data_IF_910617549960
#
_entry.id   IF_910617549960
#
_cell.length_a   1.000
_cell.length_b   1.000
_cell.length_c   1.000
_cell.angle_alpha   90.00
_cell.angle_beta   90.00
_cell.angle_gamma   90.00
#
_symmetry.space_group_name_H-M   'P 1'
#
loop_
_entity.id
_entity.type
_entity.pdbx_description
1 polymer ?
#
# COMPACT_ATOMS: atom_id res chain seq x y z
N UNK A 1 2.57 -43.56 45.06
CA UNK A 1 2.36 -42.61 44.77
C UNK A 1 3.12 -41.59 43.40
N UNK A 2 2.46 -41.78 42.24
CA UNK A 2 3.29 -40.97 41.39
C UNK A 2 2.59 -39.96 40.75
N UNK A 3 3.40 -39.01 40.75
CA UNK A 3 3.30 -37.65 40.74
C UNK A 3 3.48 -37.27 39.43
N UNK A 4 2.61 -37.22 38.26
CA UNK A 4 2.71 -36.82 36.75
C UNK A 4 2.97 -35.63 36.19
N UNK A 5 4.41 -35.56 36.30
CA UNK A 5 4.77 -34.04 35.74
C UNK A 5 4.30 -33.38 34.26
N UNK A 6 3.31 -33.30 34.31
CA UNK A 6 2.38 -32.51 32.87
C UNK A 6 3.68 -31.43 31.96
N UNK A 7 4.81 -31.83 31.48
CA UNK A 7 5.03 -30.26 30.68
C UNK A 7 4.25 -29.86 29.75
N UNK A 8 4.32 -28.46 29.60
CA UNK A 8 3.27 -28.32 28.45
C UNK A 8 4.61 -27.74 27.83
N UNK A 9 4.28 -28.39 26.45
CA UNK A 9 4.90 -28.06 25.14
C UNK A 9 3.86 -26.91 24.94
N UNK A 10 3.76 -25.45 24.70
CA UNK A 10 3.02 -24.72 24.11
C UNK A 10 4.54 -23.99 23.57
N UNK A 11 3.92 -24.43 22.29
CA UNK A 11 3.99 -23.34 20.97
C UNK A 11 4.82 -22.27 20.72
N UNK A 12 6.48 -22.82 20.23
CA UNK A 12 7.54 -22.05 19.69
C UNK A 12 7.10 -21.83 18.17
N UNK A 13 6.33 -22.05 17.99
CA UNK A 13 6.06 -21.84 16.50
C UNK A 13 5.30 -20.35 16.10
N UNK A 14 4.42 -19.87 16.79
CA UNK A 14 3.78 -18.89 16.91
C UNK A 14 4.11 -17.44 17.07
N UNK A 15 5.64 -17.51 18.15
CA UNK A 15 6.50 -16.44 18.44
C UNK A 15 6.92 -15.75 16.73
N UNK A 16 7.49 -16.45 16.37
CA UNK A 16 8.43 -16.20 14.67
C UNK A 16 7.19 -16.10 13.79
N UNK A 17 5.73 -16.42 13.87
CA UNK A 17 4.79 -15.44 13.06
C UNK A 17 4.33 -14.60 13.51
N UNK A 18 4.68 -13.85 14.51
CA UNK A 18 3.83 -13.42 14.72
C UNK A 18 5.11 -11.92 14.80
N UNK A 19 6.54 -12.17 14.69
CA UNK A 19 7.68 -11.25 14.30
C UNK A 19 7.65 -10.98 13.28
N UNK A 20 7.02 -12.07 12.38
CA UNK A 20 7.29 -11.05 10.35
C UNK A 20 6.02 -10.61 10.65
N UNK A 21 4.84 -10.34 10.80
CA UNK A 21 3.93 -9.40 10.75
C UNK A 21 3.64 -8.32 11.35
N UNK A 22 4.15 -7.95 12.65
CA UNK A 22 3.62 -6.72 13.23
C UNK A 22 5.14 -5.84 13.07
N UNK A 23 4.74 -4.51 13.45
CA UNK A 23 5.28 -3.92 13.15
C UNK A 23 6.55 -3.56 14.31
N UNK A 24 7.80 -3.50 14.24
CA UNK A 24 8.92 -3.40 14.96
C UNK A 24 9.25 -2.01 15.11
N UNK A 25 9.32 -1.32 16.39
CA UNK A 25 10.30 -0.41 16.85
C UNK A 25 11.36 0.06 16.65
N UNK A 26 12.15 -0.93 16.70
CA UNK A 26 13.41 -1.35 16.31
C UNK A 26 14.35 -1.21 15.21
N UNK A 27 13.37 -1.46 14.37
CA UNK A 27 13.33 -1.60 12.38
C UNK A 27 12.64 0.08 11.90
N UNK A 28 11.82 0.71 12.58
CA UNK A 28 11.73 1.63 11.81
C UNK A 28 12.29 2.64 12.91
N UNK A 29 12.75 2.42 13.74
CA UNK A 29 14.06 3.73 14.04
C UNK A 29 14.99 3.65 13.04
N UNK A 30 15.23 2.48 12.81
CA UNK A 30 16.48 2.76 11.56
C UNK A 30 16.40 3.85 10.52
N UNK A 31 15.02 4.15 10.41
CA UNK A 31 14.86 5.41 9.50
C UNK A 31 13.86 5.98 9.48
N UNK A 32 13.45 6.53 10.56
CA UNK A 32 12.22 6.69 12.06
C UNK A 32 11.36 8.08 11.02
N UNK A 33 11.97 8.67 9.86
CA UNK A 33 11.37 9.71 8.41
C UNK A 33 10.35 8.81 7.54
N UNK A 34 10.59 7.61 7.24
CA UNK A 34 10.11 6.46 6.52
C UNK A 34 9.31 5.99 6.54
N UNK A 35 8.81 5.69 8.01
CA UNK A 35 7.26 5.02 8.06
C UNK A 35 6.44 5.55 8.86
N UNK A 36 5.04 5.30 8.27
CA UNK A 36 4.36 6.18 8.83
C UNK A 36 3.97 6.32 10.29
N UNK A 37 4.22 5.23 10.99
CA UNK A 37 3.88 4.85 12.23
C UNK A 37 4.37 5.81 13.45
N UNK A 38 5.56 6.22 12.57
CA UNK A 38 6.72 6.81 13.83
C UNK A 38 6.33 8.65 14.03
N UNK A 39 6.70 9.01 14.93
CA UNK A 39 6.30 10.41 15.24
C UNK A 39 6.49 11.12 14.45
N UNK A 40 7.77 11.02 13.59
CA UNK A 40 8.40 11.94 12.59
C UNK A 40 7.28 11.84 11.60
N UNK A 41 5.82 11.10 11.05
CA UNK A 41 5.35 11.20 9.98
C UNK A 41 3.93 12.03 10.50
N UNK A 42 3.87 12.87 11.57
CA UNK A 42 2.64 13.28 11.88
C UNK A 42 2.56 14.48 10.78
N UNK A 43 3.36 15.57 10.74
CA UNK A 43 3.30 16.26 9.18
C UNK A 43 2.99 15.82 8.15
N UNK A 44 3.35 14.52 8.05
CA UNK A 44 3.18 13.86 6.70
C UNK A 44 1.43 14.01 6.37
N UNK A 45 0.99 12.86 7.69
CA UNK A 45 -0.26 12.48 7.25
C UNK A 45 -1.45 13.66 7.73
N UNK A 46 -0.08 15.18 8.46
CA UNK A 46 -1.59 16.18 7.86
C UNK A 46 -1.84 16.74 6.69
N UNK A 47 -0.91 16.85 5.69
CA UNK A 47 -0.15 17.27 4.55
C UNK A 47 -1.10 16.39 3.69
N UNK A 48 -0.48 14.87 3.99
CA UNK A 48 -1.15 14.45 2.57
C UNK A 48 -2.14 13.86 2.45
N UNK A 49 -3.16 13.97 3.09
CA UNK A 49 -4.60 13.71 3.18
C UNK A 49 -5.56 14.53 2.20
N UNK A 50 -5.31 15.77 2.32
CA UNK A 50 -6.31 16.37 1.23
C UNK A 50 -5.17 16.60 -0.17
N UNK A 51 -3.94 15.98 -0.83
CA UNK A 51 -3.48 16.26 -1.43
C UNK A 51 -3.88 14.67 -2.29
N UNK A 52 -4.03 13.59 -1.77
CA UNK A 52 -4.48 12.38 -2.27
C UNK A 52 -5.24 12.23 -2.56
N UNK A 53 -6.32 12.82 -1.31
CA UNK A 53 -7.69 12.87 -2.07
C UNK A 53 -8.43 13.71 -3.01
N UNK A 54 -7.97 14.87 -3.27
CA UNK A 54 -7.98 15.21 -4.67
C UNK A 54 -7.38 14.41 -5.58
N UNK A 55 -6.48 13.93 -5.81
CA UNK A 55 -5.89 13.07 -6.95
C UNK A 55 -6.41 11.62 -7.26
N UNK A 56 -7.05 11.13 -6.46
CA UNK A 56 -7.76 9.85 -6.52
C UNK A 56 -8.96 10.60 -6.22
N UNK A 57 -9.77 11.37 -6.07
CA UNK A 57 -10.85 11.91 -6.62
C UNK A 57 -11.17 12.08 -7.98
N UNK A 58 -9.64 13.09 -8.73
CA UNK A 58 -9.75 13.50 -10.07
C UNK A 58 -9.62 12.35 -10.83
N UNK A 59 -8.89 11.20 -10.20
CA UNK A 59 -8.73 9.90 -10.89
C UNK A 59 -9.93 8.89 -11.27
N UNK A 60 -10.69 9.13 -10.49
CA UNK A 60 -12.01 8.16 -10.43
C UNK A 60 -12.98 9.25 -11.56
N UNK A 61 -13.11 10.29 -11.66
CA UNK A 61 -13.96 11.19 -11.83
C UNK A 61 -13.51 10.89 -13.58
N UNK A 62 -11.96 10.79 -13.42
CA UNK A 62 -11.55 10.67 -15.37
C UNK A 62 -12.22 9.25 -15.38
N UNK A 63 -11.82 8.48 -14.94
CA UNK A 63 -12.37 6.89 -15.29
C UNK A 63 -13.72 6.86 -15.91
N UNK A 64 -14.52 7.27 -14.54
CA UNK A 64 -16.45 7.59 -14.64
C UNK A 64 -16.71 8.27 -16.14
N UNK A 65 -15.87 8.82 -16.44
CA UNK A 65 -16.30 9.87 -17.38
C UNK A 65 -15.87 9.08 -18.88
N UNK A 66 -15.36 7.89 -18.78
CA UNK A 66 -15.32 7.36 -19.95
C UNK A 66 -16.31 5.78 -19.20
N UNK A 67 -17.52 6.17 -19.46
CA UNK A 67 -18.35 5.03 -19.67
C UNK A 67 -17.70 3.85 -19.95
N UNK A 68 -17.36 3.26 -21.34
CA UNK A 68 -17.19 2.00 -22.28
C UNK A 68 -15.87 1.14 -20.92
N UNK A 69 -14.69 2.51 -20.35
CA UNK A 69 -14.05 1.94 -20.03
C UNK A 69 -14.59 1.06 -18.51
N UNK A 70 -14.93 2.40 -18.26
CA UNK A 70 -15.83 1.78 -16.52
C UNK A 70 -16.55 0.63 -16.53
N UNK A 71 -17.51 0.46 -17.38
CA UNK A 71 -18.10 -1.15 -17.75
C UNK A 71 -16.91 -2.05 -17.79
N UNK A 72 -15.78 -2.42 -18.33
CA UNK A 72 -14.93 -3.24 -18.48
C UNK A 72 -14.49 -3.01 -17.31
N UNK A 73 -14.14 -2.59 -16.40
CA UNK A 73 -13.33 -2.50 -14.97
C UNK A 73 -14.80 -2.73 -13.99
N UNK A 74 -15.93 -2.42 -14.17
CA UNK A 74 -17.00 -3.21 -13.64
C UNK A 74 -17.18 -4.91 -14.23
N UNK A 75 -16.65 -5.26 -15.37
CA UNK A 75 -16.77 -6.98 -15.62
C UNK A 75 -15.40 -7.02 -15.70
N UNK A 76 -14.54 -6.40 -14.54
CA UNK A 76 -13.12 -6.90 -15.11
C UNK A 76 -12.45 -8.33 -14.76
N UNK A 77 -13.47 -9.18 -13.78
CA UNK A 77 -13.22 -10.82 -13.98
C UNK A 77 -13.32 -11.66 -14.79
N UNK A 78 -14.98 -11.01 -15.93
CA UNK A 78 -14.97 -11.58 -16.76
C UNK A 78 -13.75 -11.76 -18.27
N UNK A 79 -12.85 -10.36 -17.88
CA UNK A 79 -12.45 -10.31 -19.35
C UNK A 79 -11.47 -11.25 -19.34
N UNK A 80 -11.05 -11.58 -20.69
CA UNK A 80 -9.94 -12.48 -21.12
C UNK A 80 -8.59 -11.14 -20.93
N UNK A 81 -7.56 -11.52 -20.85
CA UNK A 81 -5.62 -11.36 -20.94
C UNK A 81 -5.81 -10.10 -21.56
N UNK A 82 -5.88 -10.74 -23.12
CA UNK A 82 -5.98 -9.29 -24.31
C UNK A 82 -6.63 -7.63 -24.01
N UNK A 83 -7.74 -8.10 -23.21
CA UNK A 83 -8.98 -6.88 -23.00
C UNK A 83 -8.74 -6.48 -21.62
N UNK A 84 -8.20 -7.56 -20.36
CA UNK A 84 -7.45 -6.74 -19.08
C UNK A 84 -6.57 -5.77 -19.84
N UNK A 85 -5.62 -6.40 -20.52
CA UNK A 85 -4.23 -5.57 -20.82
C UNK A 85 -4.84 -4.16 -21.66
N UNK A 86 -5.59 -4.08 -22.10
CA UNK A 86 -5.92 -2.68 -23.10
C UNK A 86 -6.71 -1.97 -21.90
N UNK A 87 -7.59 -2.47 -20.99
CA UNK A 87 -8.04 -1.78 -19.99
C UNK A 87 -7.18 -1.11 -18.97
N UNK A 88 -6.07 -2.06 -18.78
CA UNK A 88 -5.03 -1.66 -17.38
C UNK A 88 -4.48 -0.12 -18.45
N UNK A 89 -4.06 -0.39 -19.73
CA UNK A 89 -3.46 0.67 -20.12
C UNK A 89 -3.90 1.68 -20.62
N UNK A 90 -5.30 1.93 -20.53
CA UNK A 90 -5.99 3.24 -20.68
C UNK A 90 -6.35 3.55 -19.05
N UNK A 91 -6.32 2.55 -18.05
CA UNK A 91 -6.27 3.16 -16.38
C UNK A 91 -5.06 4.18 -16.12
N UNK A 92 -3.79 3.22 -16.62
CA UNK A 92 -2.64 4.00 -16.53
C UNK A 92 -2.65 4.73 -16.94
N UNK A 93 -2.97 5.07 -18.35
CA UNK A 93 -2.97 6.75 -18.94
C UNK A 93 -3.90 7.76 -17.84
N UNK A 94 -4.83 7.25 -18.17
CA UNK A 94 -5.81 8.18 -16.85
C UNK A 94 -5.27 8.50 -15.67
N UNK A 95 -4.64 7.34 -15.11
CA UNK A 95 -4.00 8.09 -13.89
C UNK A 95 -2.80 8.97 -13.96
N UNK A 96 -1.98 9.06 -15.06
CA UNK A 96 -1.03 9.49 -15.14
C UNK A 96 -1.81 10.65 -15.53
N UNK A 97 -2.25 10.80 -16.52
CA UNK A 97 -3.23 12.39 -16.80
C UNK A 97 -3.36 12.82 -14.87
N UNK A 98 -4.21 12.42 -14.32
CA UNK A 98 -5.08 12.72 -12.76
C UNK A 98 -3.89 13.37 -12.35
N UNK A 99 -2.93 12.52 -12.55
CA UNK A 99 -1.83 12.61 -11.36
C UNK A 99 -0.44 14.39 -11.67
N UNK A 100 -0.70 14.42 -12.98
CA UNK A 100 0.43 14.92 -13.80
C UNK A 100 1.43 15.13 -13.76
N UNK A 101 2.04 13.73 -13.97
CA UNK A 101 3.37 13.53 -13.46
C UNK A 101 3.75 13.06 -15.21
N UNK A 102 5.29 12.88 -15.38
CA UNK A 102 5.77 12.48 -16.25
C UNK A 102 5.97 10.67 -16.32
N UNK A 103 4.68 10.29 -17.33
CA UNK A 103 4.21 8.91 -17.90
C UNK A 103 6.01 7.70 -17.13
N UNK A 104 5.87 6.86 -16.23
CA UNK A 104 6.52 5.84 -16.63
C UNK A 104 6.64 5.03 -17.10
N UNK A 105 7.77 4.30 -18.01
CA UNK A 105 7.77 3.04 -19.03
C UNK A 105 6.33 1.98 -17.92
N UNK A 106 5.27 1.67 -18.72
CA UNK A 106 4.55 0.62 -18.87
C UNK A 106 5.02 -0.90 -19.00
N UNK A 107 5.20 -1.49 -18.50
CA UNK A 107 5.68 -2.86 -19.38
C UNK A 107 4.39 -3.73 -18.72
N UNK A 108 3.66 -4.86 -19.53
CA UNK A 108 3.19 -5.77 -19.43
C UNK A 108 3.58 -7.15 -19.45
N UNK A 109 4.47 -8.14 -19.21
CA UNK A 109 4.83 -9.15 -19.97
C UNK A 109 4.63 -10.50 -19.00
N UNK A 110 5.78 -11.38 -19.31
CA UNK A 110 5.64 -12.09 -18.36
C UNK A 110 6.91 -12.91 -17.82
N UNK A 111 8.09 -12.00 -18.15
CA UNK A 111 9.33 -12.09 -17.35
C UNK A 111 9.99 -11.05 -17.07
N UNK A 112 9.75 -9.83 -16.68
CA UNK A 112 10.30 -8.31 -16.43
C UNK A 112 10.80 -8.42 -14.98
N UNK A 113 9.50 -8.71 -13.95
CA UNK A 113 9.28 -9.14 -12.85
C UNK A 113 9.10 -10.25 -11.96
N UNK A 114 9.71 -11.18 -11.21
CA UNK A 114 9.43 -12.26 -10.71
C UNK A 114 7.78 -12.50 -10.02
N UNK A 115 7.79 -10.84 -8.95
CA UNK A 115 6.40 -10.89 -8.01
C UNK A 115 5.04 -10.63 -9.55
N UNK A 116 4.11 -10.53 -8.95
CA UNK A 116 2.77 -9.97 -9.93
C UNK A 116 3.17 -8.54 -10.29
N UNK A 117 3.72 -7.68 -9.58
CA UNK A 117 4.14 -6.28 -9.71
C UNK A 117 5.37 -5.64 -9.25
N UNK A 118 5.95 -4.57 -9.96
CA UNK A 118 6.95 -3.87 -8.94
C UNK A 118 7.11 -2.80 -10.13
N UNK A 119 7.26 -1.55 -9.22
CA UNK A 119 7.92 -0.40 -9.38
C UNK A 119 9.26 -0.50 -9.46
N UNK A 120 10.28 -0.51 -10.79
CA UNK A 120 11.35 -0.06 -10.63
C UNK A 120 11.95 1.52 -10.88
N UNK A 121 13.15 1.66 -9.64
CA UNK A 121 13.06 2.81 -9.90
C UNK A 121 14.85 3.24 -9.42
N UNK A 122 15.59 4.05 -9.78
CA UNK A 122 16.73 4.64 -9.32
C UNK A 122 17.15 5.54 -8.27
N UNK A 123 17.37 5.51 -7.06
CA UNK A 123 17.61 6.84 -6.76
C UNK A 123 18.62 7.86 -6.91
N UNK A 124 19.66 7.22 -7.82
CA UNK A 124 21.02 7.96 -7.94
C UNK A 124 20.88 8.98 -9.62
N UNK A 125 19.29 8.30 -10.31
CA UNK A 125 19.06 8.68 -11.41
C UNK A 125 17.57 9.00 -11.97
N UNK A 126 17.26 9.74 -10.81
CA UNK A 126 16.13 10.54 -10.48
C UNK A 126 14.48 10.76 -11.98
N UNK A 127 14.18 9.70 -12.28
CA UNK A 127 13.27 9.77 -13.56
C UNK A 127 11.85 9.35 -12.83
N UNK A 128 11.21 9.17 -14.13
CA UNK A 128 9.32 7.93 -13.72
C UNK A 128 9.57 6.80 -13.28
N UNK A 129 10.95 6.49 -13.78
CA UNK A 129 11.03 4.97 -13.15
C UNK A 129 9.99 4.02 -13.99
N UNK A 130 9.96 2.54 -13.89
CA UNK A 130 9.46 1.68 -14.70
C UNK A 130 8.07 0.82 -13.64
N UNK A 131 6.82 0.69 -14.55
CA UNK A 131 5.61 -0.26 -13.44
C UNK A 131 6.43 -1.07 -14.35
N UNK A 132 6.37 -2.32 -13.96
CA UNK A 132 6.65 -3.63 -14.60
C UNK A 132 5.28 -4.47 -13.70
N UNK A 133 4.23 -5.15 -14.59
CA UNK A 133 3.40 -6.29 -14.43
C UNK A 133 3.66 -7.80 -15.10
N UNK A 134 3.43 -9.03 -14.21
CA UNK A 134 3.87 -9.79 -14.83
C UNK A 134 2.31 -10.63 -14.48
N UNK A 135 2.23 -10.93 -15.80
CA UNK A 135 1.03 -11.89 -16.59
C UNK A 135 0.71 -13.35 -15.69
N UNK A 136 1.57 -13.29 -15.74
CA UNK A 136 1.87 -15.10 -15.71
C UNK A 136 1.46 -14.88 -13.46
N UNK A 137 2.08 -14.24 -12.93
CA UNK A 137 1.95 -14.55 -11.49
C UNK A 137 0.39 -13.94 -11.30
N UNK A 138 0.21 -12.69 -12.62
CA UNK A 138 -1.22 -12.06 -11.85
C UNK A 138 -2.51 -13.09 -12.31
N UNK A 139 -2.46 -14.27 -13.05
CA UNK A 139 -2.97 -15.02 -13.21
C UNK A 139 -3.10 -16.44 -12.19
N UNK A 140 -1.91 -16.36 -11.38
CA UNK A 140 -2.21 -17.19 -10.38
C UNK A 140 -3.36 -16.25 -9.16
N UNK A 141 -2.97 -15.04 -8.98
CA UNK A 141 -3.52 -14.23 -7.66
C UNK A 141 -5.08 -15.26 -7.63
N UNK A 142 -5.33 -15.12 -6.62
CA UNK A 142 -6.82 -15.72 -6.30
C UNK A 142 -7.96 -14.24 -6.58
N UNK A 143 -7.87 -13.07 -6.77
CA UNK A 143 -8.23 -11.73 -6.32
C UNK A 143 -8.16 -11.59 -7.87
N UNK A 144 -9.33 -11.66 -9.00
CA UNK A 144 -9.45 -11.12 -10.44
C UNK A 144 -9.42 -9.76 -10.59
N UNK A 145 -8.82 -8.76 -9.73
CA UNK A 145 -8.80 -7.52 -9.60
C UNK A 145 -7.34 -6.94 -9.28
N UNK A 146 -6.14 -8.17 -8.57
CA UNK A 146 -5.22 -7.73 -8.55
C UNK A 146 -4.06 -6.64 -9.98
N UNK A 147 -4.38 -7.23 -10.87
CA UNK A 147 -3.43 -6.35 -11.66
C UNK A 147 -3.99 -4.75 -11.69
N UNK A 148 -5.40 -4.59 -11.28
CA UNK A 148 -5.20 -3.25 -11.37
C UNK A 148 -4.95 -2.37 -10.10
N UNK A 149 -5.63 -3.10 -9.17
CA UNK A 149 -4.92 -2.65 -7.59
C UNK A 149 -3.46 -2.36 -7.82
N UNK A 150 -2.68 -3.21 -8.45
CA UNK A 150 -0.96 -3.17 -8.85
C UNK A 150 -0.63 -2.27 -9.17
N UNK A 151 -1.43 -2.42 -10.71
CA UNK A 151 -1.24 -1.11 -11.50
C UNK A 151 -1.51 0.16 -11.13
N UNK A 152 -2.28 0.53 -10.13
CA UNK A 152 -2.65 2.00 -9.88
C UNK A 152 -1.52 1.99 -8.53
N UNK A 153 -1.24 0.97 -7.78
CA UNK A 153 -0.44 0.87 -6.35
C UNK A 153 0.76 1.37 -6.92
N UNK A 154 1.57 0.53 -8.28
CA UNK A 154 2.67 0.78 -8.45
C UNK A 154 3.00 2.27 -9.44
N UNK A 155 1.40 2.58 -10.08
CA UNK A 155 1.97 3.97 -10.75
C UNK A 155 2.22 5.12 -10.29
N UNK A 156 0.92 4.93 -8.63
CA UNK A 156 1.40 5.97 -7.65
C UNK A 156 2.60 6.02 -6.95
N UNK A 157 3.65 5.58 -6.75
CA UNK A 157 4.27 5.16 -6.64
C UNK A 157 5.93 6.06 -7.80
N UNK A 158 5.56 5.90 -8.91
CA UNK A 158 6.34 6.98 -9.87
C UNK A 158 5.85 8.34 -9.26
N UNK A 159 4.42 8.79 -9.19
CA UNK A 159 4.28 9.97 -8.76
C UNK A 159 5.14 10.65 -7.57
N UNK A 160 5.15 9.59 -6.35
CA UNK A 160 5.38 9.81 -5.21
C UNK A 160 7.09 9.60 -5.23
N UNK A 161 7.65 9.06 -6.09
CA UNK A 161 8.98 9.05 -6.73
C UNK A 161 9.63 10.60 -7.53
N UNK A 162 8.51 11.16 -8.18
CA UNK A 162 8.86 12.00 -8.65
C UNK A 162 8.88 13.30 -8.06
N UNK A 163 7.86 13.12 -7.03
CA UNK A 163 7.57 14.45 -5.72
C UNK A 163 8.67 14.36 -4.88
N UNK A 164 9.59 13.06 -4.77
CA UNK A 164 10.52 12.88 -3.51
C UNK A 164 12.09 13.72 -3.74
N UNK A 165 12.28 14.06 -5.19
CA UNK A 165 13.20 15.28 -5.65
C UNK A 165 12.87 16.11 -5.39
N UNK A 166 11.82 17.06 -5.47
CA UNK A 166 11.54 18.14 -5.19
C UNK A 166 11.17 18.45 -3.59
N UNK A 167 12.27 18.92 -2.79
CA UNK A 167 12.75 18.94 -1.90
C UNK A 167 11.83 19.71 -0.95
N UNK A 168 11.18 20.95 -1.20
CA UNK A 168 10.64 21.84 -0.73
C UNK A 168 9.09 21.64 0.06
N UNK A 169 8.85 20.64 0.18
CA UNK A 169 7.61 20.53 1.22
C UNK A 169 8.08 18.94 2.27
N UNK A 170 7.52 18.98 3.09
CA UNK A 170 7.45 17.97 3.98
C UNK A 170 7.22 16.34 3.32
N UNK A 171 6.07 16.60 2.76
CA UNK A 171 5.60 15.58 1.41
C UNK A 171 7.19 14.74 1.15
N UNK A 172 7.89 15.07 0.08
CA UNK A 172 8.97 15.44 -0.64
C UNK A 172 9.97 14.21 -0.07
N UNK A 173 10.27 15.08 1.38
CA UNK A 173 11.00 14.51 2.05
C UNK A 173 10.78 13.04 2.91
N UNK A 174 9.69 12.76 3.27
CA UNK A 174 8.42 11.39 3.58
C UNK A 174 9.01 10.41 2.74
N UNK A 175 8.56 11.15 1.30
CA UNK A 175 8.45 9.89 0.20
C UNK A 175 10.51 9.61 0.08
N UNK A 176 11.04 10.67 -0.43
CA UNK A 176 12.80 10.35 -0.29
C UNK A 176 13.04 9.25 0.97
N UNK A 177 12.62 9.34 1.89
CA UNK A 177 13.00 8.58 3.18
C UNK A 177 12.98 7.09 3.14
N UNK A 178 11.60 7.13 2.71
CA UNK A 178 10.85 6.19 2.42
C UNK A 178 11.70 5.02 0.98
N UNK A 179 11.76 5.65 -0.03
CA UNK A 179 12.74 5.00 -1.32
C UNK A 179 13.65 4.73 -0.67
N UNK A 180 14.80 5.74 0.34
CA UNK A 180 15.98 5.20 0.19
C UNK A 180 15.92 4.26 1.27
N UNK A 181 15.10 4.19 2.25
CA UNK A 181 14.92 2.90 3.40
C UNK A 181 14.33 1.05 2.87
N UNK A 182 13.76 1.53 2.64
CA UNK A 182 13.16 0.54 0.91
C UNK A 182 14.43 -0.17 0.56
N UNK A 183 15.44 0.86 -0.15
CA UNK A 183 16.84 0.37 -0.69
C UNK A 183 17.67 0.01 0.51
N UNK A 184 17.92 0.69 1.07
CA UNK A 184 19.74 0.20 1.85
C UNK A 184 18.93 -0.34 3.35
N UNK A 185 17.97 -0.34 3.80
CA UNK A 185 17.32 -1.35 4.58
C UNK A 185 16.56 -2.45 4.68
N UNK A 186 16.61 -2.64 3.36
CA UNK A 186 15.79 -3.87 2.69
C UNK A 186 16.17 -5.44 3.58
N UNK A 187 17.14 -5.67 4.04
CA UNK A 187 17.43 -6.89 5.05
C UNK A 187 16.94 -6.79 6.15
N UNK A 188 16.77 -5.88 6.80
CA UNK A 188 16.11 -5.46 8.22
C UNK A 188 14.03 -5.47 8.00
N UNK A 189 13.77 -4.87 7.23
CA UNK A 189 12.21 -4.24 6.53
C UNK A 189 11.91 -6.18 6.12
N UNK A 190 11.43 -6.95 7.06
CA UNK A 190 11.04 -8.10 6.80
C UNK A 190 9.73 -8.50 7.29
N UNK A 191 8.95 -7.62 8.25
CA UNK A 191 7.70 -7.84 8.81
C UNK A 191 7.14 -7.34 7.81
N UNK A 192 6.03 -7.62 7.29
CA UNK A 192 4.65 -7.58 6.65
C UNK A 192 4.14 -5.81 6.82
N UNK A 193 4.10 -5.79 8.27
CA UNK A 193 3.99 -4.58 8.39
C UNK A 193 4.63 -3.39 8.41
N UNK A 194 5.91 -3.85 8.73
CA UNK A 194 7.13 -2.98 8.63
C UNK A 194 7.10 -2.45 6.76
N UNK A 195 7.18 -3.47 6.36
CA UNK A 195 6.98 -3.02 4.76
C UNK A 195 6.06 -2.23 4.27
N UNK A 196 4.93 -2.86 4.98
CA UNK A 196 3.62 -1.97 4.41
C UNK A 196 3.40 -0.66 4.93
N UNK A 197 3.95 -0.23 5.70
CA UNK A 197 4.55 1.28 6.59
C UNK A 197 5.07 1.84 6.33
N UNK A 198 6.20 1.61 5.53
CA UNK A 198 6.76 2.47 4.60
C UNK A 198 5.87 3.71 4.06
N UNK A 199 6.09 4.61 3.97
CA UNK A 199 5.22 5.74 3.72
C UNK A 199 4.67 5.75 2.00
N UNK A 200 5.64 5.50 1.04
CA UNK A 200 5.37 4.98 -0.07
C UNK A 200 4.44 4.14 -0.17
N UNK A 201 4.34 2.89 0.25
CA UNK A 201 3.96 1.64 0.44
C UNK A 201 2.51 1.94 1.00
N UNK A 202 1.96 2.80 2.49
CA UNK A 202 1.36 2.94 3.45
C UNK A 202 0.37 3.81 1.89
N UNK A 203 0.81 4.88 1.71
CA UNK A 203 -0.10 5.84 0.97
C UNK A 203 -0.44 5.67 -0.65
N UNK A 204 0.21 4.20 -1.55
CA UNK A 204 -0.15 3.95 -2.56
C UNK A 204 -0.79 2.91 -2.78
N UNK A 205 -0.94 1.92 -1.55
CA UNK A 205 -2.04 1.24 -1.15
C UNK A 205 -3.58 1.70 -0.55
N UNK A 206 -3.28 3.04 0.14
CA UNK A 206 -4.38 3.63 0.30
C UNK A 206 -5.06 4.54 -0.56
N UNK A 207 -4.38 4.82 -1.72
CA UNK A 207 -4.77 5.56 -2.79
C UNK A 207 -5.46 4.60 -3.72
N UNK A 208 -4.62 3.02 -3.75
CA UNK A 208 -4.95 2.06 -5.04
C UNK A 208 -6.45 1.60 -4.18
N UNK A 209 -6.77 1.34 -3.20
CA UNK A 209 -7.80 0.61 -2.55
C UNK A 209 -8.93 1.80 -2.53
N UNK A 210 -8.48 2.38 -2.25
CA UNK A 210 -10.04 3.88 -2.22
C UNK A 210 -10.30 3.82 -4.05
N UNK A 211 -9.61 3.70 -5.16
CA UNK A 211 -9.91 4.25 -6.34
C UNK A 211 -10.57 2.96 -7.00
N UNK A 212 -10.18 1.54 -6.34
CA UNK A 212 -10.90 0.37 -6.95
C UNK A 212 -11.73 0.35 -6.47
N UNK A 213 -12.35 0.79 -5.02
CA UNK A 213 -13.51 0.51 -4.30
C UNK A 213 -14.59 1.40 -4.71
N UNK A 214 -14.17 2.68 -5.16
CA UNK A 214 -15.28 4.08 -5.64
C UNK A 214 -15.51 3.47 -7.05
N UNK A 215 -14.68 3.32 -7.45
CA UNK A 215 -14.96 2.13 -9.44
C UNK A 215 -16.09 1.18 -9.46
N UNK A 216 -15.73 0.27 -8.05
CA UNK A 216 -16.49 -1.31 -8.06
C UNK A 216 -17.67 -0.95 -6.75
N UNK A 217 -17.75 0.30 -6.31
CA UNK A 217 -19.06 -0.09 -5.08
C UNK A 217 -18.46 -0.27 -4.33
N UNK A 218 -17.08 -0.77 -3.56
CA UNK A 218 -16.40 -1.81 -2.47
C UNK A 218 -16.80 -2.90 -2.80
N UNK A 219 -16.95 -3.70 -3.85
CA UNK A 219 -16.96 -5.34 -4.03
C UNK A 219 -15.88 -5.39 -4.49
N UNK A 220 -14.76 -5.35 -3.76
CA UNK A 220 -13.45 -5.79 -4.40
C UNK A 220 -12.98 -6.40 -3.26
N UNK A 221 -12.14 -7.60 -2.94
CA UNK A 221 -11.19 -7.32 -1.85
C UNK A 221 -10.17 -7.51 -2.02
N UNK A 222 -9.65 -6.05 -1.01
CA UNK A 222 -8.47 -5.63 -0.46
C UNK A 222 -7.91 -5.87 0.68
N UNK A 223 -8.16 -7.34 1.24
CA UNK A 223 -7.15 -8.29 2.31
C UNK A 223 -5.84 -8.00 2.63
N UNK A 224 -5.47 -8.34 1.20
CA UNK A 224 -4.21 -9.11 0.65
C UNK A 224 -3.47 -7.41 0.28
N UNK A 225 -3.87 -6.40 0.19
CA UNK A 225 -3.52 -5.43 -0.72
C UNK A 225 -3.25 -4.42 0.64
N UNK A 226 -1.88 -4.44 1.32
CA UNK A 226 -1.88 -3.61 2.27
C UNK A 226 -2.22 -3.98 3.71
N UNK A 227 -2.15 -2.97 4.79
CA UNK A 227 -2.54 -3.10 6.43
C UNK A 227 -3.81 -2.64 6.13
N UNK A 228 -4.57 -3.14 7.22
CA UNK A 228 -5.51 -1.79 7.64
C UNK A 228 -5.76 -0.53 7.64
N UNK A 229 -4.51 0.01 8.01
CA UNK A 229 -4.23 1.32 7.58
C UNK A 229 -4.23 1.78 6.43
N UNK A 230 -4.59 1.08 5.57
CA UNK A 230 -4.63 1.36 3.63
C UNK A 230 -5.79 0.89 2.93
N UNK A 231 -6.73 0.24 4.00
CA UNK A 231 -8.45 -0.44 3.65
C UNK A 231 -9.26 0.81 4.65
N UNK A 232 -10.40 0.77 3.33
CA UNK A 232 -11.53 1.06 3.51
C UNK A 232 -12.48 0.62 4.04
N UNK A 233 -13.60 0.91 5.12
CA UNK A 233 -14.81 0.14 5.37
C UNK A 233 -15.45 0.26 4.05
N UNK A 234 -17.18 0.13 3.72
CA UNK A 234 -18.29 0.10 3.39
C UNK A 234 -18.31 1.70 2.87
N UNK A 235 -18.41 2.39 4.19
CA UNK A 235 -19.04 3.86 4.17
C UNK A 235 -17.76 4.44 3.78
N UNK A 236 -16.73 4.15 3.20
CA UNK A 236 -15.42 4.64 2.62
C UNK A 236 -14.42 5.55 3.97
N UNK A 237 -14.87 5.02 5.18
CA UNK A 237 -13.69 5.14 6.20
C UNK A 237 -12.88 4.49 6.43
N UNK A 238 -11.77 4.91 7.09
CA UNK A 238 -10.44 4.02 6.87
C UNK A 238 -11.33 3.10 7.80
N UNK A 239 -10.03 1.95 7.67
CA UNK A 239 -10.31 0.94 8.86
C UNK A 239 -9.39 0.82 10.32
N UNK A 240 -8.14 1.86 10.12
CA UNK A 240 -7.03 2.24 10.88
C UNK A 240 -6.79 3.85 10.35
N UNK A 241 -7.76 4.82 11.20
CA UNK A 241 -7.10 6.17 10.39
C UNK A 241 -5.92 7.06 11.11
N UNK A 242 -5.26 6.72 10.52
CA UNK A 242 -3.59 6.63 11.21
C UNK A 242 -3.57 8.34 11.38
N UNK A 243 -3.97 9.02 10.43
CA UNK A 243 -3.98 10.77 11.08
C UNK A 243 -4.87 11.07 11.93
N UNK A 244 -5.77 10.59 12.28
CA UNK A 244 -6.74 10.56 13.19
C UNK A 244 -6.36 9.96 14.84
N UNK A 245 -5.18 9.01 14.61
CA UNK A 245 -4.65 8.56 16.10
C UNK A 245 -3.36 9.39 16.52
N UNK A 246 -2.48 10.13 15.50
CA UNK A 246 -1.57 11.09 15.77
C UNK A 246 -2.32 12.06 16.15
N UNK A 247 -3.43 12.84 15.84
CA UNK A 247 -4.04 13.54 16.33
C UNK A 247 -4.53 13.41 17.64
N UNK A 248 -5.13 12.30 18.28
CA UNK A 248 -5.43 11.85 19.45
C UNK A 248 -4.24 11.94 20.35
N UNK A 249 -3.45 11.85 20.38
CA UNK A 249 -2.22 11.34 20.98
C UNK A 249 -1.40 12.94 20.76
N UNK A 250 -1.78 14.07 19.99
CA UNK A 250 -1.40 15.46 20.38
C UNK A 250 -2.12 15.76 20.94
N UNK A 251 -3.57 15.77 20.83
CA UNK A 251 -4.53 16.12 21.90
C UNK A 251 -4.46 15.26 23.61
N UNK A 252 -3.43 14.63 23.84
CA UNK A 252 -3.10 13.65 25.02
C UNK A 252 -4.42 12.80 25.23
N UNK A 253 -5.40 12.71 24.46
CA UNK A 253 -6.31 11.44 24.43
C UNK A 253 -5.86 10.01 24.24
N UNK A 254 -4.59 9.74 23.81
CA UNK A 254 -3.98 8.56 24.19
C UNK A 254 -2.63 8.75 24.39
N UNK A 255 -2.26 7.94 25.40
CA UNK A 255 -0.72 7.95 25.64
C UNK A 255 -0.08 6.87 25.29
N UNK A 256 -0.29 6.08 24.23
CA UNK A 256 0.29 4.91 23.97
C UNK A 256 0.87 5.46 22.86
N UNK A 257 1.87 4.59 22.14
CA UNK A 257 2.72 5.12 20.85
C UNK A 257 2.27 4.73 19.57
N UNK A 258 2.13 5.23 18.69
CA UNK A 258 0.77 5.10 18.06
C UNK A 258 1.37 3.50 17.03
N UNK A 259 2.34 3.15 16.89
CA UNK A 259 2.85 1.84 16.80
C UNK A 259 2.48 1.04 17.46
N UNK A 260 2.21 1.02 18.67
CA UNK A 260 1.74 -0.17 19.76
C UNK A 260 0.26 -0.23 19.82
N UNK A 261 -0.62 1.34 19.13
CA UNK A 261 -1.63 1.49 19.07
C UNK A 261 -2.03 1.05 17.79
N UNK A 262 -1.28 0.92 16.84
CA UNK A 262 -1.69 0.53 15.16
C UNK A 262 -1.43 -1.17 15.23
N UNK A 263 -0.46 -1.55 16.27
CA UNK A 263 -0.60 -3.03 16.29
C UNK A 263 -1.18 -3.94 16.88
N UNK A 264 -2.07 -2.82 17.75
CA UNK A 264 -3.24 -3.82 18.23
C UNK A 264 -4.29 -4.01 17.84
N UNK A 265 -4.87 -3.09 16.88
CA UNK A 265 -6.26 -2.55 15.89
C UNK A 265 -5.68 -3.89 14.53
N UNK A 266 -4.28 -4.06 14.23
CA UNK A 266 -4.02 -4.30 12.69
C UNK A 266 -4.13 -6.03 13.40
N UNK A 267 -4.09 -6.56 14.56
CA UNK A 267 -4.52 -7.78 15.03
C UNK A 267 -5.18 -8.64 14.23
N UNK A 268 -6.87 -7.59 14.22
CA UNK A 268 -7.57 -8.07 13.65
C UNK A 268 -7.51 -8.50 12.09
N UNK A 269 -6.76 -8.27 11.30
CA UNK A 269 -6.38 -8.54 9.70
C UNK A 269 -5.40 -9.55 9.93
N UNK A 270 -4.40 -9.27 10.44
CA UNK A 270 -3.80 -11.10 11.41
C UNK A 270 -4.07 -12.19 11.63
N UNK A 271 -5.59 -12.34 12.14
CA UNK A 271 -5.99 -12.95 12.89
C UNK A 271 -7.39 -13.65 11.80
N UNK A 272 -7.76 -13.02 10.82
CA UNK A 272 -8.74 -13.07 9.71
C UNK A 272 -7.72 -13.94 8.64
N UNK A 273 -6.29 -13.09 7.97
CA UNK A 273 -5.51 -13.77 7.20
C UNK A 273 -4.79 -15.02 7.52
N UNK A 274 -4.38 -15.17 9.31
CA UNK A 274 -4.10 -16.33 9.43
C UNK A 274 -5.25 -18.09 9.80
N UNK A 275 -6.48 -17.38 9.94
CA UNK A 275 -7.63 -18.31 9.95
C UNK A 275 -8.27 -18.85 8.43
N UNK A 276 -7.97 -18.38 7.72
CA UNK A 276 -8.02 -18.83 6.54
C UNK A 276 -6.79 -19.65 5.69
#
# INVERSE_FOLDING_TARGET
MKMLLLMCVLSIQNSFALDRYFANEEVQRLAPEAFALQPEASEFHKLIGEKSKRERELFVKLVKEDNALLEKIQKYKELVWEEKEKVLRQVFALEVQALGIKAPELIIDKTTTKNEAYFDFDMTNPGAGRVLLNIDELEKDSNPHAGLLLLIHETRHSAQFQEAFKLNNPIARAYKAAFSAQKNHAKAITSFSDFLTLINEYEAFQFGNYVVSALLNGQVDTLGMGTFASQYNEDYTLKIDLPKLFKDREEGSNTETILNTFNKLERAQYDILVGQ
#
